data_IF_588586840280
#
_entry.id   IF_588586840280
#
_cell.length_a   1.000
_cell.length_b   1.000
_cell.length_c   1.000
_cell.angle_alpha   90.00
_cell.angle_beta   90.00
_cell.angle_gamma   90.00
#
_symmetry.space_group_name_H-M   'P 1'
#
loop_
_entity.id
_entity.type
_entity.pdbx_description
1 polymer ?
#
# COMPACT_ATOMS: atom_id res chain seq x y z
N UNK A 1 13.14 1.20 5.11
CA UNK A 1 12.81 0.31 5.48
C UNK A 1 12.97 -0.96 4.95
N UNK A 2 12.45 -1.19 3.59
CA UNK A 2 12.47 -1.71 2.37
C UNK A 2 14.02 -2.17 2.20
N UNK A 3 14.33 -1.06 1.37
CA UNK A 3 16.01 -1.36 1.75
C UNK A 3 17.09 -1.82 2.32
N UNK A 4 16.62 -1.24 3.57
CA UNK A 4 17.55 -1.64 4.63
C UNK A 4 17.11 -3.48 5.40
N UNK A 5 15.81 -3.90 4.74
CA UNK A 5 15.72 -5.24 4.90
C UNK A 5 15.97 -6.15 3.60
N UNK A 6 17.01 -5.44 2.58
CA UNK A 6 17.32 -6.10 1.56
C UNK A 6 16.19 -6.17 0.45
N UNK A 7 15.34 -5.52 0.33
CA UNK A 7 14.27 -5.18 -0.52
C UNK A 7 14.59 -4.91 -1.74
N UNK A 8 15.03 -5.22 -3.09
CA UNK A 8 15.09 -4.23 -4.21
C UNK A 8 13.82 -3.89 -4.51
N UNK A 9 13.75 -2.61 -4.57
CA UNK A 9 12.30 -1.31 -4.68
C UNK A 9 12.77 -1.45 -6.36
N UNK A 10 12.09 -1.90 -7.43
CA UNK A 10 11.92 -2.05 -9.09
C UNK A 10 11.03 -0.67 -9.24
N UNK A 11 9.52 -0.48 -8.67
CA UNK A 11 8.83 0.51 -8.89
C UNK A 11 8.42 1.23 -7.87
N UNK A 12 7.95 2.59 -7.79
CA UNK A 12 7.16 3.76 -7.01
C UNK A 12 5.98 4.50 -7.86
N UNK A 13 5.17 4.73 -7.14
CA UNK A 13 4.27 5.71 -7.15
C UNK A 13 3.74 6.58 -6.17
N UNK A 14 4.25 7.85 -6.45
CA UNK A 14 3.65 8.87 -5.49
C UNK A 14 3.05 10.28 -6.78
N UNK A 15 2.01 10.38 -5.32
CA UNK A 15 1.01 11.58 -5.98
C UNK A 15 1.76 12.97 -5.85
N UNK A 16 2.16 13.24 -5.03
CA UNK A 16 2.87 14.56 -4.06
C UNK A 16 3.80 14.63 -5.17
N UNK A 17 4.37 16.15 -5.45
CA UNK A 17 5.64 16.16 -6.72
C UNK A 17 6.61 16.64 -5.59
N UNK A 18 6.42 17.01 -4.16
CA UNK A 18 7.54 17.38 -3.13
C UNK A 18 7.98 16.15 -3.00
N UNK A 19 7.06 15.38 -2.71
CA UNK A 19 7.63 14.11 -1.67
C UNK A 19 8.32 12.75 -2.81
N UNK A 20 7.84 12.90 -3.89
CA UNK A 20 8.38 12.58 -5.29
C UNK A 20 9.70 12.44 -5.75
N UNK A 21 9.49 14.23 -5.72
CA UNK A 21 11.37 14.75 -5.86
C UNK A 21 12.22 14.21 -4.75
N UNK A 22 11.49 14.48 -3.28
CA UNK A 22 12.62 13.81 -2.47
C UNK A 22 12.81 12.60 -2.43
N UNK A 23 11.68 11.25 -2.78
CA UNK A 23 12.42 9.91 -3.38
C UNK A 23 12.99 10.18 -4.46
N UNK A 24 13.09 10.74 -5.14
CA UNK A 24 14.19 10.84 -6.56
C UNK A 24 15.54 10.85 -5.79
N UNK A 25 15.72 12.15 -5.35
CA UNK A 25 17.09 12.38 -5.46
C UNK A 25 17.72 11.19 -3.82
N UNK A 26 17.23 11.04 -3.05
CA UNK A 26 17.13 10.21 -1.54
C UNK A 26 17.26 8.80 -2.28
N UNK A 27 16.50 7.90 -3.30
CA UNK A 27 16.99 6.72 -3.09
C UNK A 27 17.18 5.92 -5.17
N UNK A 28 17.33 7.50 -5.88
CA UNK A 28 17.47 7.24 -7.17
C UNK A 28 18.61 7.42 -7.61
N UNK A 29 18.91 8.90 -7.17
CA UNK A 29 20.07 9.97 -7.94
C UNK A 29 21.16 9.12 -7.15
N UNK A 30 21.12 9.66 -5.50
CA UNK A 30 22.05 9.04 -4.46
C UNK A 30 22.65 8.12 -4.59
N UNK A 31 21.52 6.67 -4.36
CA UNK A 31 22.15 5.49 -4.45
C UNK A 31 22.19 4.43 -5.61
N UNK A 32 22.02 5.35 -6.62
CA UNK A 32 21.71 4.80 -7.79
C UNK A 32 21.27 3.87 -8.22
N UNK A 33 20.22 3.65 -8.43
CA UNK A 33 18.92 2.59 -8.32
C UNK A 33 18.16 2.72 -9.52
N UNK A 34 17.96 1.99 -10.33
CA UNK A 34 16.89 1.56 -10.84
C UNK A 34 15.39 1.68 -10.49
N UNK A 35 15.14 2.48 -10.39
CA UNK A 35 13.09 2.45 -9.42
C UNK A 35 12.93 3.42 -11.05
N UNK A 36 11.43 2.52 -11.72
CA UNK A 36 10.26 3.28 -12.47
C UNK A 36 9.83 4.09 -11.43
N UNK A 37 9.93 5.21 -11.37
CA UNK A 37 9.41 6.61 -10.84
C UNK A 37 8.07 7.09 -11.40
N UNK A 38 6.55 6.49 -10.91
CA UNK A 38 5.37 7.08 -11.76
C UNK A 38 5.26 8.72 -10.33
N UNK A 39 5.12 9.35 -11.03
CA UNK A 39 5.49 10.85 -9.64
C UNK A 39 4.49 12.23 -10.19
N UNK A 40 4.12 12.80 -9.45
CA UNK A 40 3.31 14.57 -9.48
C UNK A 40 2.03 13.78 -9.80
N UNK A 41 1.14 15.18 -9.62
CA UNK A 41 -0.98 14.84 -9.94
C UNK A 41 -0.75 14.31 -11.30
N UNK A 42 -0.55 13.61 -12.01
CA UNK A 42 -0.56 13.15 -13.71
C UNK A 42 -0.17 11.69 -13.55
N UNK A 43 1.24 11.94 -13.18
CA UNK A 43 1.47 10.00 -13.73
C UNK A 43 1.47 9.18 -12.48
N UNK A 44 1.94 10.19 -10.98
CA UNK A 44 2.15 9.05 -10.00
C UNK A 44 0.46 9.34 -9.24
N UNK A 45 -0.26 9.73 -9.81
CA UNK A 45 -1.91 9.18 -9.24
C UNK A 45 -2.27 7.95 -9.36
N UNK A 46 -2.01 7.11 -8.62
CA UNK A 46 -2.55 5.26 -8.86
C UNK A 46 -3.60 5.12 -9.75
N UNK A 47 -4.69 6.15 -9.72
CA UNK A 47 -5.81 5.92 -10.24
C UNK A 47 -5.55 5.82 -11.70
N UNK A 48 -4.90 7.18 -12.13
CA UNK A 48 -3.99 6.65 -13.52
C UNK A 48 -3.22 5.77 -13.95
N UNK A 49 -2.62 5.47 -13.41
CA UNK A 49 -1.65 3.85 -13.39
C UNK A 49 -2.42 2.49 -13.71
N UNK A 50 -2.39 1.92 -15.07
CA UNK A 50 -2.78 0.55 -15.81
C UNK A 50 -1.78 -0.10 -14.60
N UNK A 51 -2.59 -1.04 -13.62
CA UNK A 51 -1.63 -1.95 -13.17
C UNK A 51 -0.90 -2.98 -14.14
N UNK A 52 -1.90 -3.44 -15.01
CA UNK A 52 -1.01 -4.47 -16.36
C UNK A 52 -0.23 -3.62 -17.17
N UNK A 53 -0.23 -2.08 -17.60
CA UNK A 53 0.79 -1.87 -18.12
C UNK A 53 1.89 -1.66 -17.27
N UNK A 54 1.96 -1.60 -15.92
CA UNK A 54 2.82 -1.53 -15.54
C UNK A 54 3.58 -2.59 -15.01
N UNK A 55 3.10 -3.65 -15.14
CA UNK A 55 3.54 -4.80 -14.54
C UNK A 55 4.44 -5.17 -16.05
N UNK A 56 4.19 -4.58 -17.07
CA UNK A 56 4.42 -5.20 -18.82
C UNK A 56 5.64 -3.87 -18.56
N UNK A 57 5.62 -3.22 -18.50
CA UNK A 57 6.85 -2.18 -18.52
C UNK A 57 8.47 -2.62 -17.57
N UNK A 58 7.94 -2.90 -16.35
CA UNK A 58 8.53 -3.53 -15.20
C UNK A 58 9.17 -4.94 -15.77
N UNK A 59 8.42 -5.78 -17.45
CA UNK A 59 8.88 -6.97 -17.75
C UNK A 59 8.57 -8.28 -16.65
N UNK A 60 7.50 -7.99 -16.03
CA UNK A 60 6.92 -9.25 -15.21
C UNK A 60 6.09 -10.17 -15.59
N UNK A 61 5.82 -11.09 -15.22
CA UNK A 61 4.56 -12.42 -15.21
C UNK A 61 3.87 -12.04 -13.47
N UNK A 62 2.65 -12.12 -14.03
CA UNK A 62 1.89 -12.71 -12.66
C UNK A 62 3.06 -13.33 -11.60
N UNK A 63 2.89 -13.37 -10.00
CA UNK A 63 3.59 -14.06 -9.50
C UNK A 63 4.94 -14.08 -9.42
N UNK A 64 5.77 -13.25 -10.32
CA UNK A 64 6.89 -12.77 -10.11
C UNK A 64 7.90 -11.54 -9.28
N UNK A 65 6.63 -10.81 -9.08
CA UNK A 65 6.75 -10.18 -7.89
C UNK A 65 6.97 -10.38 -6.66
N UNK A 66 7.82 -9.66 -5.13
CA UNK A 66 8.09 -10.70 -4.42
C UNK A 66 6.80 -9.82 -3.38
N UNK A 67 6.95 -8.66 -3.53
CA UNK A 67 6.04 -7.36 -2.62
C UNK A 67 5.95 -6.57 -3.18
N UNK A 68 4.01 -6.31 -2.57
CA UNK A 68 3.77 -4.98 -2.27
C UNK A 68 3.25 -4.07 -1.28
N UNK A 69 4.01 -2.84 -1.61
CA UNK A 69 4.15 -1.93 0.06
C UNK A 69 3.15 -1.11 -0.33
N UNK A 70 2.00 -0.84 0.35
CA UNK A 70 1.40 0.55 0.12
C UNK A 70 0.64 0.95 1.91
N UNK A 71 0.91 2.26 1.84
CA UNK A 71 -0.05 3.05 2.57
C UNK A 71 -1.19 4.13 2.02
N UNK A 72 -2.14 3.41 1.17
CA UNK A 72 -3.12 3.82 0.68
C UNK A 72 -4.27 5.09 1.36
N UNK A 73 -4.30 6.25 0.87
CA UNK A 73 -4.55 7.34 1.60
C UNK A 73 -6.11 6.98 2.18
N UNK A 74 -6.36 7.18 3.83
CA UNK A 74 -7.68 6.96 3.98
C UNK A 74 -8.32 8.27 4.43
N UNK A 75 -8.31 9.22 4.03
CA UNK A 75 -9.05 10.16 3.85
C UNK A 75 -10.60 10.04 4.87
N UNK A 76 -11.18 8.95 4.11
CA UNK A 76 -12.49 8.96 4.63
C UNK A 76 -12.30 8.36 6.24
N UNK A 77 -11.01 7.74 7.32
CA UNK A 77 -10.81 7.05 8.18
C UNK A 77 -10.68 8.01 9.50
N UNK A 78 -10.09 9.30 9.13
CA UNK A 78 -9.85 10.64 10.04
C UNK A 78 -11.08 10.77 11.35
N UNK A 79 -10.44 10.81 12.55
CA UNK A 79 -11.19 11.42 13.48
C UNK A 79 -11.75 12.72 13.35
N UNK A 80 -11.58 13.57 12.29
CA UNK A 80 -11.89 14.79 11.93
C UNK A 80 -12.69 15.46 11.09
N UNK A 81 -13.88 14.04 10.84
CA UNK A 81 -15.01 14.46 9.69
C UNK A 81 -16.21 13.40 10.30
N UNK A 82 -17.00 14.48 11.03
CA UNK A 82 -18.45 14.20 11.46
C UNK A 82 -19.35 13.47 10.64
N UNK A 83 -20.42 13.02 10.61
CA UNK A 83 -21.43 12.30 10.46
C UNK A 83 -21.70 11.67 9.29
N UNK A 84 -21.61 10.10 9.72
CA UNK A 84 -22.83 9.33 8.51
C UNK A 84 -22.52 8.84 7.34
N UNK A 85 -21.49 9.96 6.41
CA UNK A 85 -20.68 9.49 4.92
C UNK A 85 -19.59 8.37 5.12
N UNK A 86 -19.98 7.42 5.06
CA UNK A 86 -19.40 5.89 5.23
C UNK A 86 -19.20 4.75 4.24
N UNK A 87 -20.75 4.48 3.46
CA UNK A 87 -21.47 3.20 3.02
C UNK A 87 -21.02 3.56 1.69
N UNK A 88 -21.13 4.31 0.85
CA UNK A 88 -20.90 4.65 -0.66
C UNK A 88 -19.52 5.80 -0.80
N UNK A 89 -18.60 5.36 0.05
CA UNK A 89 -17.42 6.70 0.09
C UNK A 89 -16.62 6.59 -1.00
N UNK A 90 -16.51 7.34 -1.96
CA UNK A 90 -15.49 7.11 -2.77
C UNK A 90 -14.24 7.33 -2.40
N UNK A 91 -13.55 7.48 -1.79
CA UNK A 91 -12.24 7.54 -0.74
C UNK A 91 -12.12 6.12 -0.24
N UNK A 92 -12.96 5.58 -0.26
CA UNK A 92 -12.41 3.63 -0.15
C UNK A 92 -12.09 3.14 -1.21
N UNK A 93 -11.91 4.08 -2.72
CA UNK A 93 -11.59 3.50 -4.06
C UNK A 93 -10.06 3.35 -3.65
N UNK A 94 -8.72 4.17 -2.60
CA UNK A 94 -7.44 3.67 -2.86
C UNK A 94 -6.94 2.53 -2.26
N UNK A 95 -7.43 1.77 -1.50
CA UNK A 95 -7.68 0.49 -1.10
C UNK A 95 -7.47 -1.00 -1.59
N UNK A 96 -9.27 -0.49 -2.43
CA UNK A 96 -9.62 -1.32 -3.26
C UNK A 96 -8.76 -1.28 -5.27
N UNK A 97 -8.19 0.08 -5.25
CA UNK A 97 -7.27 0.56 -6.14
C UNK A 97 -5.72 -0.50 -6.02
N UNK A 98 -5.34 -0.16 -4.69
CA UNK A 98 -4.01 -1.02 -4.09
C UNK A 98 -4.48 -2.53 -4.25
N UNK A 99 -5.27 -3.29 -3.91
CA UNK A 99 -5.85 -4.56 -4.62
C UNK A 99 -5.88 -4.85 -5.52
N UNK A 100 -5.91 -4.00 -6.80
CA UNK A 100 -6.21 -4.39 -8.22
C UNK A 100 -4.29 -4.30 -8.75
N UNK A 101 -3.71 -3.89 -7.96
CA UNK A 101 -2.40 -4.11 -8.21
C UNK A 101 -1.80 -5.54 -7.71
N UNK A 102 -2.29 -5.76 -6.69
CA UNK A 102 -2.43 -6.52 -5.84
C UNK A 102 -2.74 -8.11 -6.67
N UNK A 103 -3.93 -7.89 -7.22
CA UNK A 103 -4.57 -8.62 -8.27
C UNK A 103 -3.72 -9.01 -9.21
N UNK A 104 -3.18 -8.08 -10.13
CA UNK A 104 -2.42 -8.17 -11.34
C UNK A 104 -1.17 -8.78 -11.09
N UNK A 105 -0.81 -8.61 -10.28
CA UNK A 105 0.87 -8.55 -10.19
C UNK A 105 1.09 -10.14 -9.17
N UNK A 106 -0.16 -10.60 -8.30
CA UNK A 106 0.05 -11.23 -7.93
C UNK A 106 1.49 -11.63 -6.74
N UNK A 107 1.75 -11.14 -5.81
CA UNK A 107 3.12 -11.38 -5.49
C UNK A 107 3.25 -12.32 -3.99
N UNK A 108 3.98 -12.31 -3.80
CA UNK A 108 3.98 -13.10 -2.71
C UNK A 108 3.62 -12.47 -1.35
N UNK A 109 3.75 -11.65 -1.50
CA UNK A 109 3.26 -11.10 0.20
C UNK A 109 2.71 -9.54 -0.36
N UNK A 110 1.98 -9.08 0.43
CA UNK A 110 1.80 -7.50 0.26
C UNK A 110 1.57 -6.83 1.91
N UNK A 111 2.13 -5.60 1.98
CA UNK A 111 1.62 -4.95 3.09
C UNK A 111 1.20 -4.01 2.99
N UNK A 112 -0.09 -3.58 3.99
CA UNK A 112 -0.67 -1.97 4.35
C UNK A 112 -0.57 -1.66 5.35
N UNK A 113 -0.25 -0.15 5.13
CA UNK A 113 -0.06 0.14 6.56
C UNK A 113 -0.72 1.48 6.33
N UNK A 114 -1.80 1.83 7.45
CA UNK A 114 -2.89 2.62 7.32
C UNK A 114 -2.84 3.41 9.09
N UNK A 115 -3.64 4.49 9.38
CA UNK A 115 -4.13 4.90 10.61
C UNK A 115 -4.78 3.64 11.10
N UNK A 116 -4.42 3.81 13.00
CA UNK A 116 -5.44 2.77 13.50
C UNK A 116 -7.06 2.81 13.62
N UNK A 117 -7.04 4.17 13.32
CA UNK A 117 -8.97 4.19 12.99
C UNK A 117 -9.30 3.56 11.58
N UNK A 118 -8.76 2.88 10.89
CA UNK A 118 -8.76 1.27 9.62
C UNK A 118 -9.73 0.93 10.91
N UNK A 119 -9.26 0.52 12.05
CA UNK A 119 -9.99 -1.06 12.61
C UNK A 119 -11.14 -0.62 13.10
N UNK A 120 -11.62 0.63 12.63
CA UNK A 120 -13.25 1.00 14.12
C UNK A 120 -14.19 0.44 13.70
N UNK A 121 -15.56 0.45 13.85
CA UNK A 121 -16.65 -0.66 13.83
C UNK A 121 -17.26 0.07 12.56
N UNK A 122 -17.44 1.48 12.30
CA UNK A 122 -17.62 2.36 11.18
C UNK A 122 -17.05 2.10 9.56
N UNK A 123 -16.14 1.27 10.00
CA UNK A 123 -14.92 0.57 8.89
C UNK A 123 -15.17 -0.91 8.76
N UNK A 124 -15.73 -1.59 9.34
CA UNK A 124 -15.63 -2.78 9.31
C UNK A 124 -16.30 -3.48 8.26
N UNK A 125 -17.07 -3.21 7.52
CA UNK A 125 -18.04 -3.86 6.57
C UNK A 125 -16.53 -3.80 5.12
N UNK A 126 -15.92 -2.46 5.30
CA UNK A 126 -14.51 -2.41 4.42
C UNK A 126 -13.96 -2.59 4.14
N UNK A 127 -12.79 -3.25 5.82
CA UNK A 127 -11.62 -4.11 5.70
C UNK A 127 -12.39 -5.40 5.74
N UNK A 128 -13.58 -5.68 6.00
CA UNK A 128 -14.13 -7.20 5.95
C UNK A 128 -14.06 -7.31 4.47
N UNK A 129 -15.05 -6.07 3.43
CA UNK A 129 -14.36 -6.61 1.67
C UNK A 129 -13.09 -6.15 1.39
N UNK A 130 -12.08 -5.96 1.96
CA UNK A 130 -10.71 -6.06 1.61
C UNK A 130 -9.85 -7.63 2.06
N UNK A 131 -10.34 -7.70 3.08
CA UNK A 131 -10.08 -9.05 3.50
C UNK A 131 -10.42 -10.29 2.89
N UNK A 132 -11.74 -10.25 2.26
CA UNK A 132 -12.49 -11.11 1.77
C UNK A 132 -11.82 -10.90 -0.13
N UNK A 133 -11.69 -9.95 -0.53
CA UNK A 133 -10.84 -9.81 -1.71
C UNK A 133 -9.64 -10.34 -1.83
N UNK A 134 -8.98 -10.44 -0.82
CA UNK A 134 -7.23 -11.11 -0.58
C UNK A 134 -7.27 -12.58 -0.31
N UNK A 135 -8.73 -13.04 0.32
CA UNK A 135 -8.69 -13.96 0.81
C UNK A 135 -9.58 -15.27 -0.68
N UNK A 136 -10.52 -14.15 -1.27
CA UNK A 136 -10.64 -14.69 -3.11
C UNK A 136 -9.73 -14.42 -3.60
N UNK A 137 -8.50 -14.05 -3.62
CA UNK A 137 -7.35 -14.41 -4.65
C UNK A 137 -6.13 -15.14 -3.91
N UNK A 138 -6.82 -16.28 -2.90
CA UNK A 138 -5.86 -16.82 -2.62
C UNK A 138 -4.74 -16.42 -1.59
N UNK A 139 -5.25 -15.19 -0.76
CA UNK A 139 -4.02 -14.74 0.51
C UNK A 139 -4.39 -15.04 2.04
N UNK A 140 -3.45 -15.34 2.35
CA UNK A 140 -3.69 -15.70 3.96
C UNK A 140 -3.04 -14.53 4.81
N UNK A 141 -4.29 -13.80 5.41
CA UNK A 141 -3.39 -12.19 6.41
C UNK A 141 -3.13 -13.07 7.31
N UNK A 142 -1.72 -12.68 7.83
CA UNK A 142 -0.67 -13.57 8.81
C UNK A 142 -0.45 -12.52 10.03
N UNK A 143 -0.76 -11.47 9.66
CA UNK A 143 -0.61 -10.14 10.50
C UNK A 143 -1.38 -9.43 10.14
N UNK A 144 -2.26 -8.94 11.31
CA UNK A 144 -3.50 -7.33 11.41
C UNK A 144 -3.22 -7.07 13.04
N UNK A 145 -2.31 -5.93 12.83
CA UNK A 145 -1.99 -5.32 14.56
C UNK A 145 -1.75 -3.93 14.51
N UNK A 146 -1.99 -3.44 15.77
CA UNK A 146 -1.87 -2.15 15.89
C UNK A 146 -0.12 -2.08 16.23
N UNK A 147 0.73 -0.97 15.65
CA UNK A 147 1.85 -1.12 16.45
C UNK A 147 2.20 0.64 16.47
N UNK A 148 2.99 0.65 17.69
CA UNK A 148 3.51 2.24 18.27
C UNK A 148 4.51 2.72 17.81
N UNK A 149 5.35 3.55 17.15
CA UNK A 149 6.67 3.70 16.67
C UNK A 149 7.31 3.87 18.23
N UNK A 150 6.93 4.38 19.18
CA UNK A 150 7.25 4.60 20.68
C UNK A 150 7.79 3.20 20.95
N UNK A 151 7.41 2.12 20.78
CA UNK A 151 7.61 0.36 21.41
C UNK A 151 8.77 -0.18 20.05
N UNK A 152 9.43 0.97 19.26
CA UNK A 152 10.04 0.43 18.26
C UNK A 152 11.33 1.54 18.22
N UNK A 153 11.53 2.00 19.87
CA UNK A 153 12.72 2.82 19.30
C UNK A 153 12.99 4.74 18.69
N UNK A 154 12.03 4.66 18.64
CA UNK A 154 11.46 6.19 18.26
C UNK A 154 10.25 7.14 19.02
N UNK A 155 10.91 8.17 19.40
CA UNK A 155 10.32 8.73 20.69
C UNK A 155 9.10 9.54 20.26
N UNK A 156 8.19 8.80 19.55
CA UNK A 156 6.95 9.46 19.05
C UNK A 156 5.77 8.73 19.21
N UNK A 157 4.24 8.72 20.09
CA UNK A 157 3.25 8.39 20.10
C UNK A 157 2.54 8.32 18.86
N UNK A 158 2.80 7.17 17.88
CA UNK A 158 2.12 7.18 16.37
C UNK A 158 1.79 5.63 16.45
N UNK A 159 0.80 5.40 16.78
CA UNK A 159 -0.47 4.09 16.16
C UNK A 159 -0.64 3.84 15.02
N UNK A 160 0.08 2.80 14.52
CA UNK A 160 -0.49 2.80 12.80
C UNK A 160 -0.66 0.89 12.82
N UNK A 161 -1.77 0.71 12.14
CA UNK A 161 -2.40 -0.41 11.99
C UNK A 161 -1.34 -1.05 10.19
N UNK A 162 -0.85 -2.18 10.87
CA UNK A 162 -0.03 -3.10 9.20
C UNK A 162 -0.87 -4.16 9.40
N UNK A 163 -1.30 -4.28 7.90
CA UNK A 163 -1.79 -5.59 7.43
C UNK A 163 -1.13 -6.36 6.64
N UNK A 164 -0.33 -7.91 6.84
CA UNK A 164 0.00 -8.26 5.94
C UNK A 164 -0.60 -9.85 5.27
N UNK A 165 -0.83 -10.21 4.08
CA UNK A 165 -1.64 -10.84 3.70
C UNK A 165 -0.18 -11.36 2.88
N UNK A 166 -0.39 -12.94 3.05
CA UNK A 166 0.94 -13.84 1.90
C UNK A 166 0.13 -15.12 1.28
N UNK A 167 0.29 -14.95 0.13
CA UNK A 167 -0.08 -15.76 -0.78
C UNK A 167 -0.03 -17.39 -0.66
N UNK A 168 -0.99 -18.63 -0.39
CA UNK A 168 -1.04 -19.32 -0.11
C UNK A 168 -0.51 -20.58 -0.10
N UNK A 169 0.38 -19.91 -2.01
CA UNK A 169 1.31 -21.13 -2.15
C UNK A 169 2.83 -20.41 -1.48
N UNK A 170 2.77 -19.82 -0.48
CA UNK A 170 4.07 -19.00 0.20
C UNK A 170 3.91 -19.75 1.45
N UNK A 171 5.20 -20.49 1.88
CA UNK A 171 5.53 -21.07 3.37
C UNK A 171 5.75 -20.04 3.84
#
# INVERSE_FOLDING_TARGET
AAHSAGVDVIAAIEFDQAASDTYRKNFIERERREILLRAGPVDGDINNVDPKKLRKELKLRPRELDLILGGPPCQGFSTHRIKNAGVNDPRNQLLLRYFEFVNEFKPKAFLVENVAGLLWKRHKDFLDKFIALAEGEHYIIKFKEVLNAKDHGVPQNRKRVFILGVREDID
#
